data_IF_466397582840
#
_entry.id   IF_466397582840
#
_cell.length_a   1.000
_cell.length_b   1.000
_cell.length_c   1.000
_cell.angle_alpha   90.00
_cell.angle_beta   90.00
_cell.angle_gamma   90.00
#
_symmetry.space_group_name_H-M   'P 1'
#
loop_
_entity.id
_entity.type
_entity.pdbx_description
1 polymer ?
#
# COMPACT_ATOMS: atom_id res chain seq x y z
N UNK A 1 -22.12 3.88 -28.52
CA UNK A 1 -21.38 4.74 -29.00
C UNK A 1 -21.53 3.94 -30.71
N UNK A 2 -21.13 4.71 -31.72
CA UNK A 2 -21.61 4.66 -33.16
C UNK A 2 -20.48 4.05 -33.58
N UNK A 3 -20.05 2.93 -34.60
CA UNK A 3 -19.16 2.66 -35.35
C UNK A 3 -18.10 3.01 -35.89
N UNK A 4 -17.06 3.45 -35.80
CA UNK A 4 -16.07 4.43 -36.63
C UNK A 4 -15.87 3.81 -38.48
N UNK A 5 -15.86 4.64 -39.05
CA UNK A 5 -15.83 4.27 -40.67
C UNK A 5 -14.54 5.01 -40.83
N UNK A 6 -13.66 4.50 -41.33
CA UNK A 6 -12.57 4.80 -42.60
C UNK A 6 -12.64 5.47 -43.79
N UNK A 7 -12.81 6.26 -44.54
CA UNK A 7 -12.74 7.04 -45.88
C UNK A 7 -11.47 7.64 -46.03
N UNK A 8 -11.14 7.82 -47.46
CA UNK A 8 -10.30 8.47 -48.49
C UNK A 8 -11.19 10.46 -47.54
N UNK A 9 -10.22 11.46 -47.71
CA UNK A 9 -10.58 12.15 -47.66
C UNK A 9 -11.38 13.16 -48.72
N UNK A 10 -10.74 12.41 -50.01
CA UNK A 10 -11.22 13.02 -50.75
C UNK A 10 -12.75 12.49 -51.41
N UNK A 11 -13.00 11.63 -50.73
CA UNK A 11 -14.88 11.14 -50.86
C UNK A 11 -15.97 11.76 -50.15
N UNK A 12 -14.82 12.71 -48.93
CA UNK A 12 -15.57 13.50 -48.29
C UNK A 12 -16.89 14.30 -48.21
N UNK A 13 -16.63 15.02 -49.94
CA UNK A 13 -17.69 16.35 -50.46
C UNK A 13 -18.67 15.36 -50.75
N UNK A 14 -18.84 14.11 -51.33
CA UNK A 14 -19.50 13.13 -51.96
C UNK A 14 -20.68 12.79 -51.10
N UNK A 15 -20.53 12.59 -50.09
CA UNK A 15 -21.57 12.12 -48.41
C UNK A 15 -22.38 13.47 -48.04
N UNK A 16 -22.30 14.11 -48.42
CA UNK A 16 -23.12 15.29 -48.22
C UNK A 16 -22.84 16.14 -46.28
N UNK A 17 -22.22 15.21 -46.39
CA UNK A 17 -21.83 15.37 -44.21
C UNK A 17 -21.20 16.48 -44.03
N UNK A 18 -20.90 17.33 -44.83
CA UNK A 18 -20.20 18.51 -44.44
C UNK A 18 -20.88 19.47 -45.33
N UNK A 19 -22.30 19.50 -44.51
CA UNK A 19 -23.31 20.70 -45.26
C UNK A 19 -23.37 22.07 -44.12
N UNK A 20 -23.64 22.88 -44.48
CA UNK A 20 -23.49 23.89 -43.92
C UNK A 20 -24.30 24.11 -42.83
N UNK A 21 -24.09 23.74 -41.20
CA UNK A 21 -24.74 23.22 -39.86
C UNK A 21 -24.43 22.35 -39.35
N UNK A 22 -23.57 21.40 -39.94
CA UNK A 22 -23.04 20.47 -39.28
C UNK A 22 -21.39 20.84 -38.62
N UNK A 23 -21.29 20.42 -37.35
CA UNK A 23 -20.40 20.66 -36.37
C UNK A 23 -18.84 19.11 -37.24
N UNK A 24 -18.07 19.94 -37.84
CA UNK A 24 -16.70 18.86 -38.38
C UNK A 24 -15.70 19.28 -37.64
N UNK A 25 -15.25 18.10 -37.00
CA UNK A 25 -13.72 18.28 -36.40
C UNK A 25 -13.01 17.37 -37.26
N UNK A 26 -11.31 18.53 -37.50
CA UNK A 26 -10.78 17.65 -37.40
C UNK A 26 -9.42 18.07 -37.14
N UNK A 27 -8.56 16.67 -36.85
CA UNK A 27 -7.50 16.40 -36.32
C UNK A 27 -6.60 15.91 -37.00
N UNK A 28 -5.31 16.71 -36.86
CA UNK A 28 -4.07 16.94 -37.40
C UNK A 28 -3.04 16.04 -36.23
N UNK A 29 -2.37 14.90 -36.91
CA UNK A 29 -1.69 13.69 -36.27
C UNK A 29 -0.30 14.30 -36.65
N UNK A 30 0.57 14.34 -36.10
CA UNK A 30 1.86 14.86 -36.26
C UNK A 30 2.64 13.86 -35.12
N UNK A 31 3.85 13.41 -36.36
CA UNK A 31 5.06 12.37 -34.93
C UNK A 31 5.83 12.86 -35.13
N UNK A 32 6.51 12.99 -33.67
CA UNK A 32 8.09 14.04 -33.98
C UNK A 32 9.14 13.10 -33.45
N UNK A 33 10.12 13.28 -33.78
CA UNK A 33 11.67 12.54 -34.15
C UNK A 33 11.65 12.21 -32.65
N UNK A 34 12.72 11.13 -32.19
CA UNK A 34 12.69 10.56 -30.96
C UNK A 34 13.80 11.86 -30.30
N UNK A 35 13.51 11.93 -29.02
CA UNK A 35 14.41 12.34 -28.05
C UNK A 35 14.10 14.07 -27.76
N UNK A 36 13.33 14.53 -28.36
CA UNK A 36 12.46 15.96 -28.08
C UNK A 36 11.69 15.78 -26.84
N UNK A 37 12.09 17.30 -25.92
CA UNK A 37 11.04 16.99 -25.02
C UNK A 37 9.36 17.92 -25.44
N UNK A 38 8.69 16.72 -25.48
CA UNK A 38 7.08 16.99 -25.95
C UNK A 38 6.52 18.22 -25.12
N UNK A 39 6.73 18.34 -24.00
CA UNK A 39 6.43 19.50 -23.33
C UNK A 39 6.46 20.90 -23.37
N UNK A 40 8.25 20.76 -23.62
CA UNK A 40 8.90 22.24 -24.12
C UNK A 40 7.89 22.59 -25.55
N UNK A 41 7.70 21.83 -26.69
CA UNK A 41 7.29 21.99 -27.84
C UNK A 41 5.79 22.33 -27.88
N UNK A 42 5.24 21.31 -26.93
CA UNK A 42 4.08 22.35 -26.82
C UNK A 42 3.10 22.98 -26.19
N UNK A 43 4.27 24.27 -25.33
CA UNK A 43 4.22 24.96 -24.67
C UNK A 43 4.23 26.17 -25.96
N UNK A 44 5.59 25.60 -26.79
CA UNK A 44 5.62 26.65 -27.89
C UNK A 44 4.78 26.69 -28.80
N UNK A 45 4.20 25.46 -29.24
CA UNK A 45 3.12 25.54 -30.44
C UNK A 45 1.87 25.93 -29.80
N UNK A 46 1.35 26.31 -28.23
CA UNK A 46 0.01 26.72 -27.58
C UNK A 46 0.60 28.44 -27.86
N UNK A 47 1.61 28.76 -27.35
CA UNK A 47 2.16 30.26 -27.03
C UNK A 47 2.02 31.27 -28.98
N UNK A 48 2.47 30.11 -29.78
CA UNK A 48 2.51 30.49 -31.05
C UNK A 48 1.33 30.53 -32.25
N UNK A 49 0.31 29.77 -31.23
CA UNK A 49 -0.89 29.25 -32.21
C UNK A 49 -2.08 29.82 -30.99
N UNK A 50 -2.13 31.20 -30.73
CA UNK A 50 -3.08 31.41 -29.61
C UNK A 50 -4.87 31.22 -30.39
N UNK A 51 -5.02 30.89 -31.06
CA UNK A 51 -6.36 30.65 -31.74
C UNK A 51 -7.00 29.55 -30.64
N UNK A 52 -8.48 30.41 -29.96
CA UNK A 52 -8.77 29.29 -29.11
C UNK A 52 -9.69 28.32 -29.94
N UNK A 53 -10.33 27.90 -31.39
CA UNK A 53 -10.30 27.18 -32.20
C UNK A 53 -9.66 26.04 -31.88
N UNK A 54 -8.19 26.44 -32.18
CA UNK A 54 -7.62 25.19 -32.45
C UNK A 54 -6.87 24.23 -30.59
N UNK A 55 -7.20 23.14 -30.69
CA UNK A 55 -6.92 22.30 -29.42
C UNK A 55 -5.47 21.46 -29.77
N UNK A 56 -4.43 22.14 -29.27
CA UNK A 56 -2.88 21.40 -29.38
C UNK A 56 -3.14 20.40 -27.92
N UNK A 57 -3.32 19.19 -28.23
CA UNK A 57 -3.26 18.34 -27.31
C UNK A 57 -1.62 17.28 -27.81
N UNK A 58 -0.92 16.54 -26.60
CA UNK A 58 0.02 15.44 -26.57
C UNK A 58 -0.72 14.08 -26.60
N UNK A 59 -0.05 13.07 -26.88
CA UNK A 59 -0.34 11.81 -26.43
C UNK A 59 -0.19 11.74 -25.15
N UNK A 60 0.62 12.25 -24.86
CA UNK A 60 0.50 12.41 -23.25
C UNK A 60 -0.42 12.95 -21.90
N UNK A 61 -1.00 14.13 -22.85
CA UNK A 61 -2.36 14.45 -22.13
C UNK A 61 -3.45 13.91 -22.43
N UNK A 62 -3.61 12.97 -23.40
CA UNK A 62 -4.67 11.74 -23.88
C UNK A 62 -4.19 10.84 -22.61
N UNK A 63 -2.98 10.68 -23.04
CA UNK A 63 -2.58 9.11 -22.17
C UNK A 63 -2.68 9.54 -20.47
N UNK A 64 -2.98 10.97 -19.98
CA UNK A 64 -2.06 11.63 -18.64
C UNK A 64 -3.56 10.72 -18.17
N UNK A 65 -5.54 11.31 -18.43
CA UNK A 65 -6.14 10.32 -17.57
C UNK A 65 -6.19 8.90 -16.91
N UNK A 66 -6.18 8.17 -18.21
CA UNK A 66 -5.79 6.89 -17.68
C UNK A 66 -4.44 6.48 -17.27
N UNK A 67 -3.49 7.22 -17.13
CA UNK A 67 -2.28 7.10 -16.76
C UNK A 67 -2.44 7.66 -15.30
N UNK A 68 -3.21 8.39 -14.81
CA UNK A 68 -3.13 8.80 -13.49
C UNK A 68 -4.16 8.03 -12.89
N UNK A 69 -5.39 7.37 -13.58
CA UNK A 69 -6.07 6.38 -12.96
C UNK A 69 -5.27 4.82 -12.85
N UNK A 70 -4.16 4.57 -13.71
CA UNK A 70 -2.86 3.66 -13.34
C UNK A 70 -2.13 3.52 -12.67
N UNK A 71 -1.83 5.02 -12.87
CA UNK A 71 -0.72 5.48 -11.42
C UNK A 71 -1.62 5.31 -10.11
N UNK A 72 -2.96 5.42 -9.37
CA UNK A 72 -3.41 5.37 -8.62
C UNK A 72 -3.76 3.95 -8.28
N UNK A 73 -4.11 3.26 -9.41
CA UNK A 73 -3.95 1.71 -8.99
C UNK A 73 -3.01 0.76 -8.67
N UNK A 74 -1.82 1.42 -9.29
CA UNK A 74 -0.21 1.20 -8.97
C UNK A 74 0.49 1.49 -7.62
N UNK A 75 -0.30 2.98 -6.90
CA UNK A 75 0.22 3.09 -5.68
C UNK A 75 -0.61 2.84 -4.63
N UNK A 76 -2.27 2.35 -4.96
CA UNK A 76 -2.93 1.56 -3.92
C UNK A 76 -2.44 0.31 -3.99
N UNK A 77 -2.06 -0.48 -5.12
CA UNK A 77 -1.23 -2.07 -4.94
C UNK A 77 0.01 -1.75 -4.37
N UNK A 78 0.85 -0.98 -4.43
CA UNK A 78 2.33 -0.72 -3.65
C UNK A 78 2.18 -0.78 -2.39
N UNK A 79 0.56 -0.13 -1.57
CA UNK A 79 0.57 0.62 -0.47
C UNK A 79 -0.04 -1.04 0.24
N UNK A 80 -0.84 -1.89 -0.55
CA UNK A 80 -1.63 -3.18 -0.26
C UNK A 80 -0.18 -4.41 -0.10
N UNK A 81 0.54 -4.31 -0.79
CA UNK A 81 1.70 -5.02 -0.81
C UNK A 81 2.97 -4.81 0.12
N UNK A 82 2.70 -3.34 0.83
CA UNK A 82 3.41 -2.86 1.60
C UNK A 82 2.61 -3.29 3.30
N UNK A 83 1.46 -3.21 3.16
CA UNK A 83 0.79 -3.92 4.41
C UNK A 83 0.88 -5.16 4.46
N UNK A 84 1.17 -6.03 3.69
CA UNK A 84 0.94 -7.62 3.36
C UNK A 84 2.53 -7.84 4.05
N UNK A 85 3.38 -7.14 3.25
CA UNK A 85 5.14 -6.97 3.63
C UNK A 85 5.37 -6.75 5.02
N UNK A 86 4.61 -5.94 5.90
CA UNK A 86 5.00 -5.16 6.77
C UNK A 86 4.23 -6.21 7.95
N UNK A 87 3.04 -6.84 7.67
CA UNK A 87 2.31 -8.25 8.52
C UNK A 87 2.67 -9.26 8.52
N UNK A 88 3.59 -9.69 7.16
CA UNK A 88 4.67 -10.90 7.46
C UNK A 88 5.84 -10.87 8.30
N UNK A 89 6.33 -9.32 8.18
CA UNK A 89 7.55 -9.01 9.36
C UNK A 89 6.78 -9.04 10.38
N UNK A 90 5.86 -8.83 10.82
CA UNK A 90 5.70 -8.95 12.21
C UNK A 90 5.47 -10.47 12.97
N UNK A 91 4.61 -10.93 11.71
CA UNK A 91 4.26 -12.37 11.66
C UNK A 91 5.96 -12.98 12.03
N UNK A 92 6.51 -13.02 11.37
CA UNK A 92 8.44 -13.39 11.37
C UNK A 92 8.79 -13.70 12.46
N UNK A 93 8.91 -12.26 13.21
CA UNK A 93 9.82 -11.56 14.20
C UNK A 93 8.94 -12.39 15.65
N UNK A 94 7.78 -12.44 15.63
CA UNK A 94 7.02 -13.47 16.88
C UNK A 94 7.28 -14.45 16.83
N UNK A 95 7.53 -15.42 15.61
CA UNK A 95 7.65 -16.80 15.06
C UNK A 95 9.15 -16.94 15.62
N UNK A 96 9.84 -16.10 15.13
CA UNK A 96 11.42 -15.99 15.67
C UNK A 96 11.82 -15.96 17.50
N UNK A 97 10.91 -15.24 17.82
CA UNK A 97 11.33 -15.23 18.80
C UNK A 97 10.52 -16.39 19.85
N UNK A 98 9.60 -17.14 19.60
CA UNK A 98 9.41 -18.19 19.97
C UNK A 98 9.93 -19.45 19.97
N UNK A 99 10.31 -19.42 19.10
CA UNK A 99 11.56 -20.36 18.56
C UNK A 99 12.71 -20.18 19.77
N UNK A 100 13.23 -18.84 19.67
CA UNK A 100 14.41 -18.39 20.67
C UNK A 100 14.30 -18.87 22.03
N UNK A 101 12.91 -18.81 22.50
CA UNK A 101 12.34 -19.06 23.28
C UNK A 101 12.49 -20.14 24.31
N UNK A 102 11.61 -20.87 23.65
CA UNK A 102 11.72 -23.15 23.20
C UNK A 102 12.97 -23.37 23.42
N UNK A 103 14.47 -22.89 22.44
CA UNK A 103 15.39 -22.90 22.27
C UNK A 103 16.36 -23.08 23.32
N UNK A 104 16.13 -22.14 23.84
CA UNK A 104 17.20 -20.92 24.77
C UNK A 104 18.21 -22.22 25.78
N UNK A 105 16.76 -22.88 26.46
CA UNK A 105 17.49 -24.04 27.39
C UNK A 105 18.32 -25.11 26.56
N UNK A 106 18.01 -25.67 25.07
CA UNK A 106 18.59 -26.61 24.50
C UNK A 106 20.42 -25.90 24.31
N UNK A 107 20.70 -24.49 24.38
CA UNK A 107 21.87 -23.83 23.70
C UNK A 107 22.44 -23.97 25.15
N UNK A 108 21.57 -23.60 25.88
CA UNK A 108 22.42 -23.33 27.43
C UNK A 108 22.77 -24.56 27.87
N UNK A 109 22.86 -26.05 27.04
CA UNK A 109 23.39 -27.52 27.39
C UNK A 109 24.28 -27.53 26.63
N UNK A 110 24.36 -26.88 25.27
CA UNK A 110 25.52 -26.85 24.36
C UNK A 110 26.93 -26.30 24.96
N UNK A 111 26.34 -24.70 25.20
CA UNK A 111 27.42 -23.99 26.23
C UNK A 111 28.18 -24.31 27.33
N UNK A 112 27.47 -24.97 28.01
CA UNK A 112 28.07 -25.90 28.82
C UNK A 112 28.96 -27.37 29.52
N UNK A 113 28.59 -27.89 27.87
CA UNK A 113 29.22 -28.91 27.21
C UNK A 113 30.39 -27.85 26.66
N UNK A 114 30.96 -27.00 26.56
CA UNK A 114 32.37 -26.01 25.82
C UNK A 114 32.19 -25.84 24.81
N UNK A 115 30.74 -25.11 23.83
CA UNK A 115 30.54 -24.97 22.37
C UNK A 115 30.63 -23.04 22.91
N UNK A 116 31.50 -22.49 22.15
CA UNK A 116 31.84 -20.97 22.28
C UNK A 116 30.69 -19.87 22.18
N UNK A 117 30.00 -19.12 22.74
CA UNK A 117 28.99 -18.06 21.96
C UNK A 117 29.40 -17.53 20.72
N UNK A 118 30.35 -17.60 20.45
CA UNK A 118 30.06 -17.22 18.82
C UNK A 118 30.01 -18.03 18.02
N UNK A 119 30.50 -19.92 18.06
CA UNK A 119 29.79 -20.58 17.39
C UNK A 119 28.59 -21.01 17.51
N UNK A 120 27.96 -20.61 18.40
CA UNK A 120 26.34 -20.72 18.66
C UNK A 120 25.58 -20.19 18.10
N UNK A 121 26.51 -18.53 18.13
CA UNK A 121 25.90 -17.09 16.97
C UNK A 121 25.75 -17.28 15.64
N UNK A 122 26.94 -18.25 15.12
CA UNK A 122 26.97 -18.99 13.44
C UNK A 122 25.56 -19.86 13.19
N UNK A 123 26.15 -20.78 13.85
CA UNK A 123 25.24 -21.86 13.93
C UNK A 123 23.95 -21.54 13.79
N UNK A 124 22.91 -20.45 14.56
CA UNK A 124 22.03 -19.82 14.16
C UNK A 124 21.81 -18.86 12.75
N UNK A 125 22.94 -18.36 12.59
CA UNK A 125 22.77 -17.38 11.64
C UNK A 125 22.51 -18.48 10.45
N UNK A 126 23.61 -19.38 10.20
CA UNK A 126 23.07 -20.28 8.87
C UNK A 126 21.48 -20.99 9.51
N UNK A 127 21.51 -21.31 9.58
CA UNK A 127 20.25 -21.52 10.12
C UNK A 127 19.09 -21.20 9.60
N UNK A 128 18.91 -19.61 10.47
CA UNK A 128 18.35 -18.53 9.58
C UNK A 128 18.00 -17.90 8.08
N UNK A 129 19.26 -17.77 7.40
CA UNK A 129 19.69 -17.91 5.86
C UNK A 129 18.95 -18.90 5.22
N UNK A 130 19.72 -20.44 5.60
CA UNK A 130 19.06 -21.49 5.05
C UNK A 130 17.87 -21.13 5.18
N UNK A 131 17.04 -21.37 6.13
CA UNK A 131 15.51 -21.44 6.41
C UNK A 131 14.91 -19.61 5.56
N UNK A 132 15.57 -18.87 4.91
CA UNK A 132 15.07 -17.57 4.74
C UNK A 132 15.58 -17.98 3.41
N UNK A 133 16.46 -18.50 2.53
CA UNK A 133 16.37 -18.88 1.30
C UNK A 133 15.76 -19.94 0.64
N UNK A 134 15.30 -20.76 1.84
CA UNK A 134 14.39 -22.22 1.28
C UNK A 134 13.09 -21.67 1.45
N UNK A 135 12.12 -20.77 2.23
CA UNK A 135 11.29 -20.25 2.01
C UNK A 135 11.05 -19.29 0.70
N UNK A 136 11.96 -18.21 0.28
CA UNK A 136 12.22 -17.30 -0.57
C UNK A 136 11.94 -18.05 -2.35
N UNK A 137 12.83 -19.57 -2.16
CA UNK A 137 12.42 -20.62 -3.56
C UNK A 137 11.42 -20.91 -3.55
N UNK A 138 10.57 -21.52 -2.41
CA UNK A 138 9.57 -21.74 -2.37
C UNK A 138 8.08 -21.03 -2.66
N UNK A 139 8.54 -19.55 -1.98
CA UNK A 139 7.44 -18.42 -2.14
C UNK A 139 6.95 -18.26 -3.65
N UNK A 140 8.79 -17.98 -4.62
CA UNK A 140 8.81 -17.84 -5.75
C UNK A 140 8.36 -19.07 -7.18
N UNK A 141 8.18 -20.26 -6.72
CA UNK A 141 7.91 -21.25 -7.36
C UNK A 141 5.93 -21.33 -7.22
N UNK A 142 6.16 -20.96 -5.34
CA UNK A 142 4.17 -20.96 -5.67
C UNK A 142 3.76 -19.51 -6.47
N UNK A 143 4.50 -18.27 -6.79
CA UNK A 143 4.17 -17.21 -7.52
C UNK A 143 4.10 -17.79 -9.01
N UNK A 144 5.45 -18.33 -9.68
CA UNK A 144 4.81 -18.95 -10.51
C UNK A 144 3.97 -19.68 -11.20
N UNK A 145 3.55 -20.52 -10.02
CA UNK A 145 2.11 -21.20 -10.57
C UNK A 145 0.52 -20.40 -10.09
N UNK A 146 0.76 -19.33 -9.20
CA UNK A 146 -0.46 -18.96 -9.30
C UNK A 146 -0.51 -17.29 -10.18
N UNK A 147 0.33 -16.98 -10.59
CA UNK A 147 0.57 -15.85 -11.41
C UNK A 147 -0.47 -16.21 -12.66
N UNK A 148 -0.51 -17.41 -13.35
CA UNK A 148 -0.96 -17.93 -14.56
C UNK A 148 -2.68 -18.33 -14.72
N UNK A 149 -2.78 -18.71 -12.89
CA UNK A 149 -4.00 -19.21 -12.41
C UNK A 149 -4.98 -17.71 -12.41
N UNK A 150 -4.33 -16.70 -11.60
CA UNK A 150 -5.23 -15.31 -11.29
C UNK A 150 -5.24 -14.69 -12.76
N UNK A 151 -4.32 -14.60 -13.69
CA UNK A 151 -4.56 -14.09 -15.25
C UNK A 151 -5.58 -14.75 -15.96
N UNK A 152 -6.10 -16.43 -15.64
CA UNK A 152 -7.11 -16.71 -16.09
C UNK A 152 -8.48 -16.28 -15.45
N UNK A 153 -8.70 -15.83 -13.99
CA UNK A 153 -9.60 -15.66 -13.69
C UNK A 153 -10.22 -14.31 -14.07
N UNK A 154 -9.02 -13.26 -14.24
CA UNK A 154 -8.92 -11.91 -14.85
C UNK A 154 -9.64 -11.92 -15.87
N UNK A 155 -8.53 -12.64 -16.99
CA UNK A 155 -9.32 -12.34 -18.43
C UNK A 155 -10.74 -12.64 -18.66
N UNK A 156 -11.38 -13.13 -17.75
CA UNK A 156 -12.84 -13.54 -18.00
C UNK A 156 -13.68 -12.03 -17.63
N UNK A 157 -12.40 -11.13 -17.00
CA UNK A 157 -13.44 -10.13 -16.70
C UNK A 157 -12.65 -8.76 -17.24
N UNK A 158 -11.56 -8.91 -18.42
CA UNK A 158 -10.78 -7.85 -18.99
C UNK A 158 -10.52 -8.49 -20.22
N UNK A 159 -10.83 -7.72 -21.42
CA UNK A 159 -10.60 -7.96 -22.62
C UNK A 159 -8.98 -7.65 -23.00
N UNK A 160 -8.35 -7.49 -22.20
CA UNK A 160 -6.69 -6.97 -22.15
C UNK A 160 -6.10 -8.56 -21.92
N UNK A 161 -4.61 -8.65 -23.19
CA UNK A 161 -4.05 -10.23 -23.43
C UNK A 161 -2.71 -9.79 -22.06
N UNK A 162 -3.09 -9.83 -20.67
CA UNK A 162 -1.81 -9.41 -19.97
C UNK A 162 -1.42 -11.02 -20.10
N UNK A 163 0.40 -10.71 -20.05
CA UNK A 163 1.16 -12.50 -20.44
C UNK A 163 1.63 -11.85 -18.88
N UNK A 164 1.98 -13.63 -18.41
CA UNK A 164 2.17 -13.93 -17.12
C UNK A 164 3.93 -13.40 -17.56
N UNK A 165 5.00 -12.78 -17.24
CA UNK A 165 6.15 -12.50 -16.78
C UNK A 165 6.47 -12.14 -15.49
N UNK A 166 7.58 -13.37 -15.15
CA UNK A 166 8.20 -13.05 -13.92
C UNK A 166 9.67 -12.68 -14.39
N UNK A 167 10.34 -11.54 -13.92
CA UNK A 167 11.53 -11.11 -14.20
C UNK A 167 12.77 -11.73 -13.44
N UNK A 168 13.65 -12.35 -14.40
CA UNK A 168 14.56 -13.12 -13.23
C UNK A 168 15.14 -12.34 -11.92
N UNK A 169 15.23 -10.79 -12.19
CA UNK A 169 15.44 -9.87 -11.07
C UNK A 169 14.31 -9.93 -10.06
N UNK A 170 13.08 -10.34 -10.03
CA UNK A 170 12.42 -10.60 -9.15
C UNK A 170 12.52 -11.24 -8.17
N UNK A 171 12.92 -12.33 -9.07
CA UNK A 171 13.29 -13.68 -7.79
C UNK A 171 14.39 -13.58 -7.34
N UNK A 172 15.23 -12.67 -7.65
CA UNK A 172 17.19 -12.81 -6.97
C UNK A 172 16.85 -11.35 -6.28
N UNK A 173 15.94 -10.52 -6.22
CA UNK A 173 15.37 -9.40 -5.29
C UNK A 173 14.96 -10.17 -4.07
N UNK A 174 14.29 -11.44 -4.53
CA UNK A 174 13.14 -12.09 -3.77
C UNK A 174 14.30 -13.28 -2.84
N UNK A 175 14.57 -13.84 -3.08
CA UNK A 175 16.15 -14.36 -2.40
C UNK A 175 16.88 -13.53 -1.39
N UNK A 176 17.53 -12.09 -2.20
CA UNK A 176 18.41 -11.36 -1.30
C UNK A 176 17.32 -10.96 -0.04
N UNK A 177 16.25 -10.80 -0.44
CA UNK A 177 15.38 -10.04 0.97
C UNK A 177 15.00 -10.84 1.75
N UNK A 178 14.53 -12.56 1.13
CA UNK A 178 14.54 -13.19 1.99
C UNK A 178 15.26 -14.08 3.20
N UNK A 179 17.02 -14.08 2.58
CA UNK A 179 18.31 -14.18 3.12
C UNK A 179 18.55 -13.06 4.66
N UNK A 180 18.45 -11.40 3.45
CA UNK A 180 19.04 -10.67 4.57
C UNK A 180 17.97 -10.28 5.61
N UNK A 181 16.73 -10.38 4.66
CA UNK A 181 15.27 -9.86 5.86
C UNK A 181 15.22 -10.89 6.92
N UNK A 182 15.52 -12.41 6.99
CA UNK A 182 15.57 -13.10 7.75
C UNK A 182 16.61 -12.69 8.75
N UNK A 183 18.35 -12.21 8.36
CA UNK A 183 18.97 -11.78 9.36
C UNK A 183 18.83 -10.74 10.59
N UNK A 184 18.13 -9.35 9.62
CA UNK A 184 17.85 -8.51 10.01
C UNK A 184 16.16 -8.34 11.02
N UNK A 185 15.51 -9.04 10.67
CA UNK A 185 14.67 -9.93 11.50
C UNK A 185 14.93 -9.90 12.99
N UNK A 186 15.91 -11.23 13.19
CA UNK A 186 16.44 -12.13 14.01
C UNK A 186 17.81 -10.97 14.96
N UNK A 187 18.46 -10.38 14.27
CA UNK A 187 19.53 -9.35 14.70
C UNK A 187 19.26 -8.93 16.13
N UNK A 188 18.07 -8.19 16.46
CA UNK A 188 18.00 -7.86 17.93
C UNK A 188 17.56 -9.12 18.75
N UNK A 189 17.12 -10.24 18.60
CA UNK A 189 17.24 -11.67 19.17
C UNK A 189 18.65 -12.26 19.26
N UNK A 190 19.42 -11.66 18.74
CA UNK A 190 20.85 -12.27 18.09
C UNK A 190 21.55 -11.89 19.24
N UNK A 191 21.60 -10.60 19.39
CA UNK A 191 22.29 -9.73 20.43
C UNK A 191 21.90 -9.68 22.17
N UNK A 192 20.41 -10.50 21.97
CA UNK A 192 20.43 -10.85 23.13
C UNK A 192 21.07 -12.42 24.21
N UNK A 193 21.49 -12.96 22.90
CA UNK A 193 21.93 -14.44 23.35
C UNK A 193 23.64 -13.90 23.52
N UNK A 194 24.02 -12.83 23.17
CA UNK A 194 25.65 -12.49 23.11
C UNK A 194 25.46 -12.16 24.62
N UNK A 195 24.59 -11.97 24.89
CA UNK A 195 24.36 -11.07 26.88
C UNK A 195 24.30 -12.67 27.79
N UNK A 196 23.17 -13.33 27.28
CA UNK A 196 22.97 -14.44 27.79
C UNK A 196 23.70 -15.12 28.93
N UNK A 197 24.15 -14.93 30.40
CA UNK A 197 24.35 -15.81 31.43
C UNK A 197 24.03 -17.31 31.54
N UNK A 198 25.02 -17.57 31.13
CA UNK A 198 24.48 -19.46 31.22
C UNK A 198 24.01 -19.62 33.15
N UNK A 199 24.64 -18.79 34.21
CA UNK A 199 23.96 -18.84 35.59
C UNK A 199 22.53 -18.60 35.69
N UNK A 200 22.52 -17.68 34.63
CA UNK A 200 20.75 -16.76 35.24
C UNK A 200 19.90 -18.11 34.49
N UNK A 201 20.51 -18.60 33.44
CA UNK A 201 19.34 -19.92 32.78
C UNK A 201 18.84 -20.81 33.54
N UNK A 202 19.90 -21.37 34.73
CA UNK A 202 18.80 -21.98 35.71
C UNK A 202 18.46 -21.81 36.98
N UNK A 203 18.79 -20.16 36.73
CA UNK A 203 17.71 -19.31 38.13
C UNK A 203 16.69 -18.75 37.91
N UNK A 204 16.08 -18.84 36.53
CA UNK A 204 15.66 -18.24 35.56
C UNK A 204 13.85 -18.88 35.51
N UNK A 205 13.05 -19.41 36.47
CA UNK A 205 12.05 -19.80 36.88
C UNK A 205 11.49 -18.21 37.86
N UNK A 206 12.43 -17.14 38.19
CA UNK A 206 12.34 -16.38 38.82
C UNK A 206 12.58 -14.64 38.75
N UNK A 207 13.68 -14.67 38.09
CA UNK A 207 14.29 -13.13 37.55
C UNK A 207 13.45 -12.09 37.29
N UNK A 208 13.13 -11.13 37.49
CA UNK A 208 12.13 -10.36 36.48
C UNK A 208 13.12 -9.55 35.54
N UNK A 209 12.68 -9.85 34.14
CA UNK A 209 13.22 -9.28 33.45
C UNK A 209 13.47 -7.38 34.00
N UNK A 210 15.32 -7.18 33.98
CA UNK A 210 16.17 -6.59 34.14
C UNK A 210 15.85 -5.94 32.83
N UNK A 211 15.24 -4.30 33.13
CA UNK A 211 14.32 -3.24 31.98
C UNK A 211 16.15 -3.17 31.10
N UNK A 212 15.48 -3.27 29.46
CA UNK A 212 16.26 -2.92 28.51
C UNK A 212 17.59 -1.84 28.72
N UNK A 213 18.46 -2.74 29.01
CA UNK A 213 19.58 -1.41 29.24
C UNK A 213 19.34 -0.78 27.61
N UNK A 214 20.25 0.46 28.06
CA UNK A 214 20.22 1.31 27.13
C UNK A 214 21.10 0.95 25.61
N UNK A 215 21.96 0.13 25.61
CA UNK A 215 22.79 -0.70 24.57
C UNK A 215 21.67 -1.52 24.15
N UNK A 216 21.01 -2.57 24.44
CA UNK A 216 19.95 -2.84 23.99
C UNK A 216 18.75 -2.57 23.04
N UNK A 217 18.51 -0.88 23.43
CA UNK A 217 18.31 -0.48 22.12
C UNK A 217 18.44 -0.29 20.87
N UNK A 218 19.43 0.10 20.87
CA UNK A 218 20.61 0.36 19.52
C UNK A 218 20.16 -1.08 19.06
N UNK A 219 20.18 -2.02 19.42
CA UNK A 219 19.92 -3.57 18.40
C UNK A 219 18.38 -3.28 17.54
N UNK A 220 17.94 -2.13 17.97
CA UNK A 220 16.42 -2.37 17.05
C UNK A 220 16.46 -1.16 16.24
N UNK A 221 17.95 -0.39 16.18
CA UNK A 221 17.78 0.65 15.00
C UNK A 221 18.25 -0.01 13.48
N UNK A 222 19.16 -0.96 13.30
CA UNK A 222 18.86 -1.49 12.18
C UNK A 222 17.96 -2.58 11.49
N UNK A 223 17.05 -2.61 12.40
CA UNK A 223 15.61 -3.25 12.18
C UNK A 223 14.71 -2.12 11.36
N UNK A 224 14.87 -0.93 12.65
CA UNK A 224 13.85 0.39 12.41
C UNK A 224 14.15 1.01 10.90
N UNK A 225 15.80 1.01 10.60
CA UNK A 225 16.00 1.52 9.60
C UNK A 225 15.95 0.69 8.19
N UNK A 226 16.08 -0.73 8.17
CA UNK A 226 15.84 -1.64 7.34
C UNK A 226 14.40 -1.37 6.74
N UNK A 227 13.18 -1.11 7.68
CA UNK A 227 12.07 -1.12 7.31
C UNK A 227 11.62 -0.08 6.89
N UNK A 228 12.55 1.13 6.95
CA UNK A 228 12.23 2.55 6.83
C UNK A 228 12.47 2.61 5.26
N UNK A 229 14.01 1.64 4.86
CA UNK A 229 14.28 1.59 3.70
C UNK A 229 13.52 0.85 2.29
N UNK A 230 12.80 0.11 3.14
CA UNK A 230 12.00 -1.20 2.42
C UNK A 230 11.03 -0.92 1.90
N UNK A 231 9.81 0.32 3.19
CA UNK A 231 8.88 1.21 2.59
C UNK A 231 9.37 2.38 1.83
N UNK A 232 10.34 2.96 1.99
CA UNK A 232 10.85 3.94 0.47
C UNK A 232 10.83 3.11 -0.89
N UNK A 233 11.73 1.92 -0.90
CA UNK A 233 11.84 0.96 -1.93
C UNK A 233 10.39 0.90 -2.31
N UNK A 234 9.64 -0.11 -1.73
CA UNK A 234 8.46 -0.51 -2.49
C UNK A 234 7.32 0.43 -2.29
N UNK A 235 7.50 1.37 -1.88
CA UNK A 235 6.49 2.74 -2.18
C UNK A 235 6.67 3.30 -3.45
N UNK A 236 7.86 3.35 -4.09
CA UNK A 236 8.36 4.16 -4.81
C UNK A 236 8.12 5.78 -5.09
N UNK A 237 7.22 6.58 -3.41
CA UNK A 237 7.70 7.42 -3.08
C UNK A 237 8.16 7.69 -1.57
N UNK A 238 9.36 8.78 -1.73
CA UNK A 238 9.40 9.01 -0.65
C UNK A 238 8.81 9.32 0.61
N UNK A 239 7.75 10.44 0.48
CA UNK A 239 6.15 10.93 0.67
C UNK A 239 5.16 9.48 1.19
N UNK A 240 5.23 8.69 0.69
CA UNK A 240 4.20 7.72 1.00
C UNK A 240 4.83 6.57 2.18
N UNK A 241 6.16 6.47 1.74
CA UNK A 241 7.14 5.68 2.40
C UNK A 241 6.91 5.63 3.50
N UNK A 242 8.14 7.38 3.83
CA UNK A 242 7.79 8.30 5.22
C UNK A 242 6.77 8.20 6.05
N UNK A 243 5.58 8.82 5.57
CA UNK A 243 4.40 8.47 5.96
C UNK A 243 3.76 7.09 6.77
N UNK A 244 4.11 6.11 5.88
CA UNK A 244 3.76 4.64 6.15
C UNK A 244 4.32 4.43 7.41
N UNK A 245 6.05 4.17 7.34
CA UNK A 245 6.51 4.32 8.40
C UNK A 245 6.22 5.00 9.95
N UNK A 246 6.09 5.93 9.57
CA UNK A 246 5.46 6.90 10.89
C UNK A 246 4.20 6.55 11.55
N UNK A 247 3.69 6.38 10.45
CA UNK A 247 1.91 5.91 10.76
C UNK A 247 2.03 4.23 11.57
N UNK A 248 2.82 3.67 10.82
CA UNK A 248 3.10 2.04 11.71
C UNK A 248 3.93 2.23 12.99
N UNK A 249 5.24 3.25 13.50
CA UNK A 249 5.76 3.28 14.15
C UNK A 249 4.44 3.84 15.41
N UNK A 250 3.72 4.62 15.04
CA UNK A 250 2.52 5.55 16.27
C UNK A 250 2.00 4.50 16.43
N UNK A 251 1.20 3.48 15.63
CA UNK A 251 0.29 2.55 15.67
C UNK A 251 0.81 1.61 16.71
N UNK A 252 2.11 1.27 16.71
CA UNK A 252 2.91 -0.31 17.60
C UNK A 252 2.71 0.73 18.93
N UNK A 253 3.33 1.90 19.24
CA UNK A 253 3.31 2.58 20.42
C UNK A 253 1.94 2.72 20.90
N UNK A 254 1.15 3.09 20.24
CA UNK A 254 -0.16 2.91 20.58
C UNK A 254 -0.94 1.56 21.74
N UNK A 255 -0.49 0.75 20.84
CA UNK A 255 -1.08 -0.64 21.41
C UNK A 255 0.01 -1.31 22.02
N UNK A 256 1.25 -0.64 22.50
CA UNK A 256 1.94 -1.00 23.28
C UNK A 256 1.93 -0.23 24.61
N UNK A 257 1.34 1.09 24.62
CA UNK A 257 0.63 2.08 25.74
C UNK A 257 -0.43 1.34 26.22
N UNK A 258 -1.69 0.84 25.28
CA UNK A 258 -2.83 -0.37 25.71
C UNK A 258 -2.53 -1.55 26.45
N UNK A 259 -1.82 -1.96 25.97
CA UNK A 259 -1.37 -3.69 26.78
C UNK A 259 -0.33 -3.31 27.89
N UNK A 260 -0.06 -1.48 27.84
CA UNK A 260 0.68 -1.66 29.58
C UNK A 260 -0.57 -0.98 30.17
N UNK A 261 -1.42 -0.04 29.57
CA UNK A 261 -2.39 0.39 30.56
C UNK A 261 -3.63 -0.94 30.57
N UNK A 262 -3.41 -1.90 29.94
CA UNK A 262 -4.05 -3.05 30.50
C UNK A 262 -3.39 -3.85 31.61
N UNK A 263 -2.20 -4.19 31.34
CA UNK A 263 -1.47 -4.95 32.72
C UNK A 263 -1.47 -3.76 34.21
N UNK A 264 -1.28 -2.51 33.61
CA UNK A 264 -1.91 -1.75 34.98
C UNK A 264 -3.31 -2.13 35.77
N UNK A 265 -4.12 -1.77 34.93
CA UNK A 265 -5.38 -2.16 34.90
C UNK A 265 -5.67 -3.50 36.12
N UNK A 266 -5.08 -4.55 35.44
CA UNK A 266 -4.89 -5.88 36.04
C UNK A 266 -4.56 -6.18 37.21
N UNK A 267 -3.24 -4.95 37.68
CA UNK A 267 -2.95 -5.23 38.85
C UNK A 267 -3.97 -4.94 39.70
N UNK A 268 -5.18 -3.85 39.53
CA UNK A 268 -5.82 -3.45 40.37
C UNK A 268 -7.00 -5.19 41.02
N UNK A 269 -7.07 -5.94 40.10
CA UNK A 269 -7.91 -6.90 40.19
C UNK A 269 -6.88 -7.88 41.22
N UNK A 270 -6.49 -7.22 41.82
CA UNK A 270 -5.17 -8.40 43.01
C UNK A 270 -5.53 -9.39 43.94
N UNK A 271 -7.17 -8.68 44.47
CA UNK A 271 -7.66 -9.41 45.50
C UNK A 271 -8.92 -9.79 44.93
N UNK A 272 -9.50 -9.72 44.14
CA UNK A 272 -10.43 -10.22 43.36
C UNK A 272 -10.86 -11.63 44.02
N UNK A 273 -12.16 -12.39 44.56
CA UNK A 273 -12.34 -13.14 44.89
C UNK A 273 -12.66 -14.40 44.15
N UNK A 274 -12.63 -14.53 42.93
CA UNK A 274 -12.76 -15.03 41.63
C UNK A 274 -11.66 -16.01 41.53
N UNK A 275 -11.41 -16.86 41.76
CA UNK A 275 -9.93 -18.04 41.40
C UNK A 275 -9.37 -17.94 40.03
N UNK A 276 -10.33 -18.08 38.82
CA UNK A 276 -10.23 -18.10 37.11
C UNK A 276 -9.55 -16.33 36.59
N UNK A 277 -10.23 -15.39 37.22
CA UNK A 277 -9.60 -14.19 37.54
C UNK A 277 -8.40 -13.56 38.17
N UNK A 278 -8.10 -14.14 39.20
CA UNK A 278 -6.85 -14.38 39.65
C UNK A 278 -6.13 -15.05 38.99
N UNK A 279 -5.97 -16.26 38.63
CA UNK A 279 -4.55 -16.97 37.95
C UNK A 279 -4.66 -16.33 36.62
N UNK A 280 -5.39 -16.11 35.89
CA UNK A 280 -5.77 -15.09 34.62
C UNK A 280 -4.53 -13.52 34.77
N UNK A 281 -4.28 -13.22 35.82
CA UNK A 281 -3.83 -11.76 36.39
C UNK A 281 -2.42 -12.19 36.62
N UNK A 282 -2.23 -13.58 37.14
CA UNK A 282 -1.29 -13.91 37.78
C UNK A 282 -0.19 -14.63 36.35
N UNK A 283 -1.16 -15.09 35.49
CA UNK A 283 -0.39 -15.64 34.01
C UNK A 283 0.21 -14.36 33.34
N UNK A 284 -0.88 -13.11 33.10
CA UNK A 284 -0.57 -12.16 32.31
C UNK A 284 0.32 -11.15 32.71
N UNK A 285 0.71 -11.32 34.49
CA UNK A 285 1.96 -10.79 35.33
C UNK A 285 3.11 -11.54 35.37
N UNK A 286 3.31 -13.02 34.98
CA UNK A 286 4.43 -13.33 34.63
C UNK A 286 5.67 -13.44 33.82
N UNK A 287 4.39 -12.78 32.60
CA UNK A 287 4.99 -12.60 31.47
C UNK A 287 4.66 -11.06 30.60
N UNK A 288 4.80 -10.06 30.87
CA UNK A 288 4.39 -8.61 30.83
C UNK A 288 5.18 -8.33 29.32
N UNK A 289 6.36 -9.09 28.58
CA UNK A 289 6.71 -8.87 27.68
C UNK A 289 6.07 -9.25 25.88
N UNK A 290 6.02 -10.72 26.63
CA UNK A 290 5.27 -11.42 25.67
C UNK A 290 3.56 -11.09 25.63
N UNK A 291 2.27 -10.58 26.35
CA UNK A 291 1.65 -10.43 26.77
C UNK A 291 1.50 -8.70 25.59
N UNK A 292 2.32 -7.95 25.91
CA UNK A 292 2.10 -6.91 25.69
C UNK A 292 2.66 -6.60 23.79
N UNK A 293 3.67 -8.32 23.10
CA UNK A 293 4.36 -8.48 21.86
C UNK A 293 3.17 -8.79 21.31
N UNK A 294 1.82 -9.87 21.71
CA UNK A 294 1.03 -10.26 21.81
C UNK A 294 0.02 -9.04 21.07
N UNK A 295 -0.71 -8.46 22.08
CA UNK A 295 -1.66 -7.20 21.69
C UNK A 295 -1.06 -6.68 20.77
N UNK A 296 0.22 -6.03 20.55
CA UNK A 296 0.92 -5.40 19.46
C UNK A 296 0.87 -5.67 17.84
N UNK A 297 0.96 -7.01 18.48
CA UNK A 297 0.77 -8.09 16.95
C UNK A 297 -0.42 -7.92 16.19
N UNK A 298 -1.30 -8.95 17.38
CA UNK A 298 -3.13 -8.50 16.86
C UNK A 298 -3.40 -7.11 16.96
N UNK A 299 -3.30 -6.22 17.20
CA UNK A 299 -4.06 -4.66 16.95
C UNK A 299 -3.17 -4.20 15.70
N UNK A 300 -1.95 -4.17 15.36
CA UNK A 300 -1.24 -4.08 14.12
C UNK A 300 -1.91 -5.02 13.00
N UNK A 301 -1.31 -6.04 13.33
CA UNK A 301 -2.47 -7.24 12.18
C UNK A 301 -3.96 -6.88 12.05
N UNK A 302 -5.04 -6.46 12.76
CA UNK A 302 -6.28 -6.36 12.39
C UNK A 302 -6.07 -4.61 12.00
N UNK A 303 -5.17 -3.41 12.60
CA UNK A 303 -4.63 -2.80 11.59
C UNK A 303 -4.45 -2.42 10.45
N UNK A 304 -3.76 -3.39 10.39
CA UNK A 304 -3.38 -3.17 8.94
C UNK A 304 -4.06 -4.07 7.84
N UNK A 305 -5.54 -5.17 8.20
CA UNK A 305 -6.33 -5.63 7.65
C UNK A 305 -7.07 -4.35 7.44
N UNK A 306 -7.33 -3.95 8.35
CA UNK A 306 -8.77 -2.57 7.97
C UNK A 306 -8.56 -1.51 7.48
N UNK A 307 -7.07 -1.42 7.17
CA UNK A 307 -6.84 -0.39 6.05
C UNK A 307 -7.04 -0.52 5.03
N UNK A 308 -6.72 -2.31 4.24
CA UNK A 308 -7.00 -2.56 3.14
C UNK A 308 -8.23 -2.18 2.28
N UNK A 309 -9.35 -1.95 2.94
CA UNK A 309 -10.80 -1.30 2.50
C UNK A 309 -10.86 0.20 2.78
N UNK A 310 -10.10 0.56 3.39
CA UNK A 310 -10.06 2.09 3.59
C UNK A 310 -9.04 2.75 2.46
N UNK A 311 -8.51 1.95 1.96
CA UNK A 311 -7.44 2.44 0.87
C UNK A 311 -8.17 1.90 -0.23
N UNK A 312 -9.05 1.27 -0.56
CA UNK A 312 -9.50 0.92 -1.62
C UNK A 312 -10.97 1.80 -1.67
N UNK A 313 -11.60 2.37 -0.34
CA UNK A 313 -12.85 3.12 -0.78
C UNK A 313 -12.26 4.80 -1.25
N UNK A 314 -10.98 5.12 -0.36
CA UNK A 314 -10.48 6.42 -0.82
C UNK A 314 -10.19 6.31 -2.15
N UNK A 315 -9.41 4.99 -3.31
CA UNK A 315 -8.91 5.11 -4.04
C UNK A 315 -10.66 5.19 -5.36
N UNK A 316 -11.49 4.73 -5.14
CA UNK A 316 -13.26 4.75 -5.35
C UNK A 316 -13.95 5.97 -5.11
N UNK A 317 -13.07 6.84 -4.23
CA UNK A 317 -13.74 8.07 -4.46
C UNK A 317 -12.89 8.74 -4.73
N UNK A 318 -11.61 9.03 -4.94
CA UNK A 318 -10.94 9.42 -5.87
C UNK A 318 -11.01 9.80 -7.75
N UNK A 319 -11.31 8.35 -7.78
CA UNK A 319 -12.06 7.73 -9.21
C UNK A 319 -13.36 8.37 -9.46
N UNK A 320 -14.23 8.31 -8.41
CA UNK A 320 -15.46 8.65 -8.75
C UNK A 320 -15.75 10.37 -8.65
N UNK A 321 -15.01 11.06 -8.15
CA UNK A 321 -14.62 12.41 -8.37
C UNK A 321 -13.27 13.21 -8.12
N UNK A 322 -13.48 13.58 -9.31
CA UNK A 322 -12.24 14.28 -9.53
C UNK A 322 -11.55 15.79 -9.39
N UNK A 323 -13.42 16.09 -9.55
CA UNK A 323 -14.07 17.82 -8.72
C UNK A 323 -15.12 17.64 -8.01
N UNK A 324 -15.61 17.95 -6.52
CA UNK A 324 -16.48 17.74 -6.04
C UNK A 324 -17.39 18.73 -6.07
N UNK A 325 -18.11 19.19 -7.44
CA UNK A 325 -18.92 19.49 -7.64
C UNK A 325 -20.45 18.64 -7.82
N UNK A 326 -21.57 18.73 -7.14
CA UNK A 326 -22.22 18.04 -7.68
C UNK A 326 -23.10 18.10 -8.59
N UNK A 327 -22.77 17.15 -9.90
CA UNK A 327 -22.53 16.91 -11.32
C UNK A 327 -24.14 16.77 -11.22
N UNK A 328 -25.57 17.78 -11.55
CA UNK A 328 -26.97 17.84 -12.12
C UNK A 328 -26.80 16.83 -12.61
N UNK A 329 -27.80 15.82 -12.12
CA UNK A 329 -28.14 14.34 -12.85
C UNK A 329 -28.95 14.71 -14.09
N UNK A 330 -29.26 15.93 -14.22
CA UNK A 330 -29.98 16.45 -15.47
C UNK A 330 -29.33 17.82 -16.13
N UNK A 331 -28.67 17.90 -17.58
CA UNK A 331 -28.57 19.53 -17.88
C UNK A 331 -29.67 19.73 -18.79
N UNK A 332 -30.55 20.54 -18.79
CA UNK A 332 -31.46 20.74 -19.88
C UNK A 332 -30.20 22.36 -20.36
N UNK A 333 -30.34 22.00 -22.10
CA UNK A 333 -30.01 23.38 -22.64
C UNK A 333 -30.76 23.52 -23.77
N UNK A 334 -30.48 24.84 -24.31
CA UNK A 334 -31.60 25.41 -25.12
C UNK A 334 -33.26 25.94 -24.78
N UNK A 335 -33.25 26.42 -22.92
CA UNK A 335 -34.33 26.99 -22.66
C UNK A 335 -34.38 28.68 -23.23
N UNK A 336 -35.02 28.80 -24.14
CA UNK A 336 -35.51 29.85 -24.22
C UNK A 336 -36.18 30.83 -22.84
N UNK A 337 -35.67 32.62 -23.03
CA UNK A 337 -36.15 33.22 -21.73
C UNK A 337 -37.25 32.85 -21.29
N UNK A 338 -38.32 33.04 -22.32
CA UNK A 338 -39.71 33.03 -22.27
C UNK A 338 -40.21 31.48 -21.52
N UNK A 339 -39.09 30.50 -22.02
CA UNK A 339 -39.44 29.24 -21.15
C UNK A 339 -38.95 28.93 -19.73
N UNK A 340 -38.31 29.76 -19.21
CA UNK A 340 -37.50 29.49 -18.04
C UNK A 340 -38.49 29.49 -17.15
N UNK A 341 -40.04 30.34 -17.13
CA UNK A 341 -41.04 30.72 -15.84
C UNK A 341 -42.09 29.29 -16.02
N UNK A 342 -42.15 28.89 -16.90
CA UNK A 342 -43.10 27.46 -16.93
C UNK A 342 -42.08 25.89 -16.75
N UNK A 343 -41.13 26.25 -17.01
CA UNK A 343 -39.96 25.51 -16.76
C UNK A 343 -39.71 25.15 -14.88
N UNK A 344 -39.53 26.14 -14.25
CA UNK A 344 -39.38 26.49 -13.12
C UNK A 344 -40.81 25.92 -12.22
N UNK A 345 -41.90 26.35 -13.14
CA UNK A 345 -42.86 25.79 -12.23
C UNK A 345 -43.61 24.55 -12.48
N UNK A 346 -43.09 23.79 -13.62
CA UNK A 346 -42.67 22.08 -13.91
C UNK A 346 -42.33 21.42 -12.61
N UNK A 347 -40.63 21.69 -12.69
CA UNK A 347 -39.86 21.79 -11.66
C UNK A 347 -40.68 21.53 -10.47
N UNK A 348 -40.53 22.32 -10.49
CA UNK A 348 -41.59 23.10 -8.83
C UNK A 348 -42.53 21.76 -8.53
N UNK A 349 -43.26 21.82 -9.46
CA UNK A 349 -44.87 20.54 -9.13
C UNK A 349 -43.80 19.25 -9.04
N UNK A 350 -42.75 18.50 -9.69
CA UNK A 350 -42.04 17.26 -9.76
C UNK A 350 -41.00 17.44 -8.26
N UNK A 351 -41.38 18.46 -7.63
CA UNK A 351 -40.42 18.29 -6.40
C UNK A 351 -38.49 18.56 -6.61
N UNK A 352 -38.36 19.27 -7.82
CA UNK A 352 -37.06 19.35 -8.27
C UNK A 352 -36.50 20.63 -8.02
N UNK A 353 -35.74 21.01 -7.07
CA UNK A 353 -34.99 22.23 -7.10
C UNK A 353 -33.85 23.15 -8.32
N UNK A 354 -34.09 24.13 -9.27
CA UNK A 354 -33.16 24.33 -10.07
C UNK A 354 -31.95 24.97 -9.41
N UNK A 355 -31.35 24.12 -9.18
CA UNK A 355 -30.08 24.98 -8.40
C UNK A 355 -29.07 26.20 -9.33
N UNK A 356 -29.18 26.20 -10.28
CA UNK A 356 -28.46 27.31 -11.14
C UNK A 356 -29.41 27.44 -12.93
N UNK A 357 -29.96 28.41 -12.32
CA UNK A 357 -30.24 29.35 -14.11
C UNK A 357 -29.07 29.95 -14.78
N UNK A 358 -27.99 29.59 -15.13
CA UNK A 358 -27.29 30.54 -16.12
C UNK A 358 -27.38 30.53 -17.72
N UNK A 359 -27.54 32.09 -18.10
CA UNK A 359 -27.75 32.31 -19.66
C UNK A 359 -26.26 31.42 -20.31
N UNK A 360 -26.81 30.92 -21.07
CA UNK A 360 -25.48 30.26 -22.17
C UNK A 360 -25.10 31.27 -23.10
N UNK A 361 -24.34 32.14 -22.70
CA UNK A 361 -23.63 33.22 -23.61
C UNK A 361 -22.86 32.57 -24.59
N UNK A 362 -23.66 32.23 -25.68
CA UNK A 362 -22.74 32.09 -26.90
C UNK A 362 -21.79 32.75 -27.54
N UNK A 363 -20.66 32.98 -26.70
CA UNK A 363 -19.69 34.24 -27.11
C UNK A 363 -19.10 33.15 -28.53
N UNK A 364 -19.19 34.55 -29.59
CA UNK A 364 -18.02 34.17 -31.18
C UNK A 364 -17.11 34.90 -30.13
N UNK A 365 -15.95 34.16 -29.86
CA UNK A 365 -14.52 35.19 -30.37
C UNK A 365 -14.31 35.24 -31.61
N UNK A 366 -14.25 36.36 -32.00
CA UNK A 366 -14.07 37.50 -33.15
C UNK A 366 -12.25 37.31 -33.00
#
# INVERSE_FOLDING_TARGET
MAPRVYMNAKYLPATGLMAIGNTATHSMLYQLPPGIDIQAQLKELKSAIPDPSIRVRSYQEAGQDNGRMLNYLSDYLGLVALVAFSLAGIGAAYLYRDYFDRRSSSLAVLISLGLTHNKALLLYLYQLIFLGVVSAIISSLLALGLIPLFLSLVKEFSPVSLSAYLPWQTVAIAIVLGGLGSILICLPILQRLRHLNPSLLFHEQNAPSQGLKSREWLAYLPVLLAFYGLSIWQAHSFKVGSLFFGLSVLVVVIFAVIGWLFLAFAKSFKRSPILPLRIASLFLRSHPASTISAFVAIGLGSTLINLIPQLQGSLLRELANPDGQKLPSYFLFDIQEDQVNDLQALLKNLGADPQTTSPMIMARLV
#
